data_IF_336410234435
#
_entry.id   IF_336410234435
#
_cell.length_a   1.000
_cell.length_b   1.000
_cell.length_c   1.000
_cell.angle_alpha   90.00
_cell.angle_beta   90.00
_cell.angle_gamma   90.00
#
_symmetry.space_group_name_H-M   'P 1'
#
loop_
_entity.id
_entity.type
_entity.pdbx_description
1 polymer ?
#
# COMPACT_ATOMS: atom_id res chain seq x y z
N UNK A 1 -9.51 22.68 17.85
CA UNK A 1 -9.35 21.52 17.21
C UNK A 1 -7.72 21.03 17.18
N UNK A 2 -7.33 20.45 17.11
CA UNK A 2 -5.70 20.13 17.48
C UNK A 2 -6.12 19.54 15.51
N UNK A 3 -5.24 20.63 14.67
CA UNK A 3 -4.84 20.30 13.06
C UNK A 3 -4.12 19.58 12.68
N UNK A 4 -4.16 17.98 12.29
CA UNK A 4 -3.80 17.44 12.23
C UNK A 4 -2.84 17.82 11.38
N UNK A 5 -1.32 17.57 11.40
CA UNK A 5 -0.28 17.48 10.53
C UNK A 5 0.33 16.31 9.75
N UNK A 6 -0.27 16.00 8.40
CA UNK A 6 -0.23 14.83 7.94
C UNK A 6 1.30 14.52 7.86
N UNK A 7 1.95 15.31 7.75
CA UNK A 7 3.54 15.20 7.48
C UNK A 7 4.55 14.73 8.36
N UNK A 8 4.00 15.39 9.75
CA UNK A 8 4.59 14.86 10.78
C UNK A 8 4.01 13.45 11.07
N UNK A 9 2.98 13.34 10.88
CA UNK A 9 2.89 11.67 10.99
C UNK A 9 2.88 10.81 10.16
N UNK A 10 3.45 11.30 8.72
CA UNK A 10 4.23 10.21 7.80
C UNK A 10 5.14 10.17 8.10
N UNK A 11 6.02 11.30 9.02
CA UNK A 11 7.69 10.75 9.12
C UNK A 11 7.65 10.42 10.41
N UNK A 12 6.43 10.21 11.41
CA UNK A 12 6.55 9.34 12.39
C UNK A 12 6.29 7.53 12.26
N UNK A 13 5.41 7.53 11.13
CA UNK A 13 4.87 6.07 10.57
C UNK A 13 6.28 5.60 9.68
N UNK A 14 7.16 6.60 9.33
CA UNK A 14 8.80 6.22 8.65
C UNK A 14 9.16 5.56 9.41
N UNK A 15 9.54 6.34 10.52
CA UNK A 15 10.72 6.40 11.57
C UNK A 15 10.24 4.85 11.97
N UNK A 16 8.95 4.48 12.52
CA UNK A 16 8.30 3.03 13.36
C UNK A 16 8.63 2.12 12.10
N UNK A 17 8.14 2.19 10.79
CA UNK A 17 8.80 1.26 9.86
C UNK A 17 10.22 1.09 9.50
N UNK A 18 10.94 2.07 9.94
CA UNK A 18 12.43 1.90 9.78
C UNK A 18 13.28 1.03 11.19
N UNK A 19 12.43 1.57 12.00
CA UNK A 19 12.78 0.54 13.37
C UNK A 19 12.32 -0.77 13.64
N UNK A 20 11.15 -1.03 12.54
CA UNK A 20 10.77 -2.24 12.65
C UNK A 20 11.54 -3.82 11.88
N UNK A 21 12.15 -2.75 10.09
CA UNK A 21 12.20 -3.79 9.50
C UNK A 21 14.05 -3.22 9.19
N UNK A 22 14.53 -2.36 9.60
CA UNK A 22 15.56 -1.45 9.21
C UNK A 22 15.63 -1.14 7.82
N UNK A 23 16.93 -1.50 7.13
CA UNK A 23 17.48 -1.70 5.56
C UNK A 23 16.27 -2.95 4.98
N UNK A 24 15.78 -3.64 5.65
CA UNK A 24 14.91 -5.35 4.82
C UNK A 24 14.48 -4.58 4.00
N UNK A 25 13.62 -3.49 3.65
CA UNK A 25 12.72 -3.12 2.40
C UNK A 25 13.65 -3.40 1.07
N UNK A 26 15.07 -2.85 1.69
CA UNK A 26 15.77 -2.67 -0.08
C UNK A 26 17.06 -4.24 -0.04
N UNK A 27 16.85 -5.10 0.73
CA UNK A 27 17.48 -6.64 0.71
C UNK A 27 16.48 -7.32 0.19
N UNK A 28 16.98 -8.56 -1.14
CA UNK A 28 16.50 -9.41 -1.65
C UNK A 28 15.49 -10.79 -0.22
N UNK A 29 14.48 -10.33 -1.06
CA UNK A 29 13.89 -11.55 0.09
C UNK A 29 13.08 -10.97 1.02
N UNK A 30 13.05 -9.49 1.40
CA UNK A 30 12.38 -8.19 2.30
C UNK A 30 11.11 -8.46 2.20
N UNK A 31 10.62 -7.71 3.56
CA UNK A 31 9.06 -7.26 3.14
C UNK A 31 8.64 -5.88 2.01
N UNK A 32 8.04 -6.33 1.40
CA UNK A 32 6.87 -5.51 0.02
C UNK A 32 5.94 -4.92 1.07
N UNK A 33 5.72 -3.88 0.15
CA UNK A 33 4.65 -2.77 0.39
C UNK A 33 3.22 -3.02 -0.82
N UNK A 34 2.08 -2.64 -0.06
CA UNK A 34 0.92 -3.00 -0.78
C UNK A 34 0.03 -1.58 -0.38
N UNK A 35 -0.24 -0.89 -1.33
CA UNK A 35 -1.86 -0.06 -0.70
C UNK A 35 -2.53 -0.16 -1.03
N UNK A 36 -3.84 0.21 -0.36
CA UNK A 36 -5.20 0.00 -1.18
C UNK A 36 -5.38 1.69 -1.95
N UNK A 37 -6.06 1.00 -2.73
CA UNK A 37 -6.10 1.84 -4.33
C UNK A 37 -7.13 3.31 -3.30
N UNK A 38 -8.16 2.64 -2.37
CA UNK A 38 -8.62 4.03 -1.76
C UNK A 38 -7.87 5.24 -0.71
N UNK A 39 -6.95 4.73 -0.89
CA UNK A 39 -5.70 5.99 0.07
C UNK A 39 -4.23 5.48 0.49
N UNK A 40 -4.23 3.76 0.15
CA UNK A 40 -3.05 3.61 1.13
C UNK A 40 -1.87 3.57 -0.33
N UNK A 41 -2.50 3.28 -1.56
CA UNK A 41 -1.54 3.57 -2.79
C UNK A 41 -0.94 4.55 -3.14
N UNK A 42 -0.94 5.80 -2.44
CA UNK A 42 -0.04 6.71 -2.50
C UNK A 42 1.04 6.80 -1.41
N UNK A 43 0.69 6.24 -0.23
CA UNK A 43 1.30 6.52 0.98
C UNK A 43 2.62 5.39 0.28
N UNK A 44 2.09 3.76 0.35
CA UNK A 44 2.98 2.73 -0.25
C UNK A 44 4.12 3.37 -1.46
N UNK A 45 3.71 3.93 -2.26
CA UNK A 45 4.29 4.67 -3.28
C UNK A 45 5.59 5.24 -2.93
N UNK A 46 5.34 6.41 -1.75
CA UNK A 46 5.90 7.33 -1.04
C UNK A 46 6.85 6.79 -0.10
N UNK A 47 6.12 5.54 0.67
CA UNK A 47 7.24 4.45 1.39
C UNK A 47 8.54 3.42 0.76
N UNK A 48 7.85 3.38 -0.35
CA UNK A 48 8.80 2.65 -1.03
C UNK A 48 9.82 3.39 -1.21
N UNK A 49 9.81 4.66 -2.22
CA UNK A 49 10.37 5.53 -1.94
C UNK A 49 11.89 5.63 -1.49
N UNK A 50 11.10 6.41 -0.06
CA UNK A 50 11.92 6.74 1.78
C UNK A 50 12.71 5.54 2.03
N UNK A 51 12.47 4.29 1.97
CA UNK A 51 12.62 3.01 2.51
C UNK A 51 13.57 2.15 1.17
N UNK A 52 13.79 2.46 -0.03
CA UNK A 52 14.45 1.61 -0.59
C UNK A 52 13.81 0.95 -1.16
N UNK A 53 12.73 0.71 -1.42
CA UNK A 53 12.13 -0.67 -1.63
C UNK A 53 11.91 -0.70 -3.18
N UNK A 54 12.23 -1.65 -3.64
CA UNK A 54 12.45 -2.19 -5.26
C UNK A 54 11.38 -1.65 -5.85
N UNK A 55 9.93 -1.91 -5.20
CA UNK A 55 8.31 -1.41 -6.18
C UNK A 55 7.34 -1.64 -5.06
N UNK A 56 6.41 -1.55 -5.03
CA UNK A 56 5.21 -1.32 -4.22
C UNK A 56 3.84 -1.79 -4.96
N UNK A 57 2.38 -2.52 -4.20
CA UNK A 57 1.75 -3.24 -5.21
C UNK A 57 0.30 -2.12 -4.86
N UNK A 58 -0.38 -2.49 -5.47
CA UNK A 58 -1.65 -1.39 -4.86
C UNK A 58 -2.52 -2.63 -4.93
N UNK A 59 -3.65 -2.86 -4.10
CA UNK A 59 -4.75 -3.81 -3.88
C UNK A 59 -6.21 -3.12 -4.04
N UNK A 60 -7.18 -3.09 -4.96
CA UNK A 60 -8.37 -2.86 -4.97
C UNK A 60 -9.26 -3.29 -4.33
N UNK A 61 -9.51 -3.10 -3.37
CA UNK A 61 -10.87 -4.12 -2.56
C UNK A 61 -12.41 -4.01 -2.56
N UNK A 62 -12.43 -3.05 -4.01
CA UNK A 62 -13.92 -2.82 -4.74
C UNK A 62 -14.41 -4.32 -4.55
N UNK A 63 -15.31 -4.52 -3.77
CA UNK A 63 -16.34 -6.21 -3.91
C UNK A 63 -17.19 -6.12 -5.28
N UNK A 64 -16.60 -7.03 -6.08
CA UNK A 64 -17.88 -7.41 -6.89
C UNK A 64 -19.12 -8.36 -5.84
N UNK A 65 -19.77 -7.28 -5.04
CA UNK A 65 -20.79 -7.51 -4.42
C UNK A 65 -21.71 -7.93 -5.85
N UNK A 66 -22.46 -9.16 -5.83
CA UNK A 66 -22.97 -10.06 -6.76
C UNK A 66 -24.69 -9.08 -6.73
N UNK A 67 -24.56 -7.78 -7.01
CA UNK A 67 -25.45 -6.69 -5.74
C UNK A 67 -25.83 -5.88 -7.61
N UNK A 68 -25.15 -5.90 -8.59
CA UNK A 68 -25.21 -5.16 -9.91
C UNK A 68 -26.37 -5.76 -10.91
N UNK A 69 -26.53 -6.54 -10.31
CA UNK A 69 -28.27 -6.68 -10.67
C UNK A 69 -29.62 -5.50 -11.22
N UNK A 70 -29.14 -4.18 -10.65
CA UNK A 70 -29.80 -3.34 -11.11
C UNK A 70 -29.21 -1.73 -11.03
N UNK A 71 -28.91 -1.02 -12.56
CA UNK A 71 -28.16 0.17 -12.70
C UNK A 71 -26.67 0.03 -13.21
N UNK A 72 -26.21 0.35 -14.47
CA UNK A 72 -25.61 0.10 -15.27
C UNK A 72 -24.81 1.93 -14.15
N UNK A 73 -23.39 1.77 -14.06
CA UNK A 73 -22.53 2.59 -14.38
C UNK A 73 -21.03 1.69 -14.51
N UNK A 74 -20.23 1.58 -15.51
CA UNK A 74 -19.28 0.25 -14.75
C UNK A 74 -17.91 1.59 -14.34
N UNK A 75 -17.91 0.98 -13.09
CA UNK A 75 -16.81 1.84 -12.81
C UNK A 75 -15.37 0.60 -13.56
N UNK A 76 -14.61 0.99 -14.05
CA UNK A 76 -13.12 1.04 -14.40
C UNK A 76 -12.26 0.75 -12.81
N UNK A 77 -12.97 -0.43 -12.73
CA UNK A 77 -12.04 -0.89 -10.87
C UNK A 77 -10.67 -1.30 -11.15
N UNK A 78 -9.82 -0.04 -11.16
CA UNK A 78 -8.04 -0.18 -11.05
C UNK A 78 -8.29 -1.41 -10.61
N UNK A 79 -7.36 -2.32 -11.22
CA UNK A 79 -7.29 -4.15 -11.10
C UNK A 79 -6.20 -3.99 -10.23
N UNK A 80 -6.04 -4.85 -9.11
CA UNK A 80 -5.49 -4.92 -7.91
C UNK A 80 -3.98 -5.44 -8.65
N UNK A 81 -2.90 -4.62 -8.39
CA UNK A 81 -1.56 -4.95 -9.29
C UNK A 81 -0.25 -5.36 -8.16
N UNK A 82 -0.26 -6.65 -8.03
CA UNK A 82 1.26 -6.84 -6.71
C UNK A 82 2.47 -7.22 -7.84
N UNK A 83 3.27 -6.35 -8.32
CA UNK A 83 4.28 -6.62 -8.85
C UNK A 83 5.70 -7.50 -8.63
N UNK A 84 5.00 -8.56 -7.25
CA UNK A 84 5.87 -9.37 -6.44
C UNK A 84 5.46 -10.89 -6.31
N UNK A 85 6.06 -11.64 -5.81
CA UNK A 85 5.33 -12.71 -6.12
C UNK A 85 4.78 -12.60 -4.02
N UNK A 86 3.40 -13.19 -4.27
CA UNK A 86 3.02 -13.07 -2.78
C UNK A 86 3.09 -14.40 -1.79
N UNK A 87 3.21 -15.65 -2.46
CA UNK A 87 3.23 -16.96 -1.79
C UNK A 87 4.51 -16.34 -0.46
N UNK A 88 4.27 -16.57 0.48
CA UNK A 88 5.52 -16.83 1.61
C UNK A 88 6.22 -15.00 1.58
N UNK A 89 5.73 -14.11 1.17
CA UNK A 89 5.67 -12.99 1.47
C UNK A 89 5.79 -11.90 2.86
N UNK A 90 6.41 -11.10 3.22
CA UNK A 90 6.25 -10.25 4.32
C UNK A 90 5.02 -8.72 3.64
N UNK A 91 4.16 -9.01 3.87
CA UNK A 91 3.64 -7.40 3.12
C UNK A 91 3.00 -7.09 3.94
N UNK A 92 3.46 -5.61 4.13
CA UNK A 92 3.22 -4.07 5.20
C UNK A 92 1.72 -4.12 4.18
N UNK A 93 0.95 -4.08 4.63
CA UNK A 93 -0.42 -3.25 3.91
C UNK A 93 -0.81 -2.26 4.45
N UNK A 94 -0.82 -1.15 3.28
CA UNK A 94 -1.28 0.08 3.92
C UNK A 94 -2.33 0.56 3.41
#
# INVERSE_FOLDING_TARGET
MSTIDAEALYRALLDQIRGAYGDAFAAPGGPVLAGIHSGGAWLAERLARDLGAPGFGVVNVALHRDDYAKKGLHSQASPTSLPFEVDGARIVLV
#
